data_IF_996445143535
#
_entry.id   IF_996445143535
#
_cell.length_a   1.000
_cell.length_b   1.000
_cell.length_c   1.000
_cell.angle_alpha   90.00
_cell.angle_beta   90.00
_cell.angle_gamma   90.00
#
_symmetry.space_group_name_H-M   'P 1'
#
loop_
_entity.id
_entity.type
_entity.pdbx_description
1 polymer ?
#
# COMPACT_ATOMS: atom_id res chain seq x y z
N UNK A 1 -0.58 -28.61 -5.26
CA UNK A 1 0.19 -27.41 -4.70
C UNK A 1 0.76 -26.49 -6.23
N UNK A 2 0.42 -24.70 -5.61
CA UNK A 2 1.05 -23.95 -6.90
C UNK A 2 2.42 -23.96 -6.97
N UNK A 3 3.06 -24.48 -8.11
CA UNK A 3 4.38 -24.05 -8.45
C UNK A 3 4.49 -22.32 -8.71
N UNK A 4 3.49 -21.80 -8.85
CA UNK A 4 3.50 -20.14 -8.94
C UNK A 4 3.80 -19.02 -7.86
N UNK A 5 3.91 -20.04 -6.38
CA UNK A 5 3.91 -19.47 -5.42
C UNK A 5 5.75 -18.51 -5.13
N UNK A 6 5.53 -17.56 -4.72
CA UNK A 6 6.74 -16.67 -4.36
C UNK A 6 7.31 -17.15 -2.72
N UNK A 7 8.22 -17.31 -2.72
CA UNK A 7 9.00 -17.89 -1.25
C UNK A 7 8.96 -16.39 -0.90
N UNK A 8 8.84 -16.60 1.01
CA UNK A 8 9.33 -15.40 1.57
C UNK A 8 10.23 -14.42 1.34
N UNK A 9 11.13 -14.49 0.75
CA UNK A 9 12.19 -13.33 0.28
C UNK A 9 11.61 -12.68 -1.15
N UNK A 10 11.07 -13.62 -2.08
CA UNK A 10 10.56 -13.18 -3.67
C UNK A 10 9.86 -11.80 -3.28
N UNK A 11 8.31 -12.63 -2.34
CA UNK A 11 7.24 -11.79 -2.26
C UNK A 11 7.67 -10.77 -1.41
N UNK A 12 8.78 -10.59 -0.45
CA UNK A 12 9.20 -9.30 0.31
C UNK A 12 9.46 -8.29 -0.48
N UNK A 13 10.66 -9.07 -1.29
CA UNK A 13 11.19 -8.16 -2.47
C UNK A 13 10.02 -7.69 -3.32
N UNK A 14 9.38 -8.26 -3.72
CA UNK A 14 8.41 -7.72 -4.59
C UNK A 14 7.72 -6.53 -4.08
N UNK A 15 6.94 -7.06 -3.22
CA UNK A 15 6.31 -5.95 -2.15
C UNK A 15 6.84 -4.41 -1.83
N UNK A 16 8.39 -4.98 -1.55
CA UNK A 16 9.24 -3.12 -1.21
C UNK A 16 9.86 -2.51 -2.86
N UNK A 17 9.53 -3.49 -4.03
CA UNK A 17 9.51 -2.49 -5.00
C UNK A 17 8.24 -1.19 -5.45
N UNK A 18 8.57 -0.54 -6.32
CA UNK A 18 7.71 0.49 -6.11
C UNK A 18 6.39 0.62 -6.94
N UNK A 19 5.56 0.15 -6.27
CA UNK A 19 3.92 -0.13 -7.25
C UNK A 19 2.77 0.48 -6.50
N UNK A 20 2.25 0.69 -7.16
CA UNK A 20 0.59 1.23 -6.90
C UNK A 20 -0.15 -0.10 -6.42
N UNK A 21 -0.67 0.47 -5.32
CA UNK A 21 -1.27 -0.61 -4.14
C UNK A 21 -2.70 -0.50 -4.20
N UNK A 22 -3.13 -1.51 -4.61
CA UNK A 22 -4.84 -1.35 -4.57
C UNK A 22 -5.47 -1.81 -3.15
N UNK A 23 -5.71 -1.06 -2.25
CA UNK A 23 -6.18 -0.94 -1.02
C UNK A 23 -7.75 -1.63 -0.90
N UNK A 24 -8.31 -2.58 -0.17
CA UNK A 24 -9.33 -3.31 -0.05
C UNK A 24 -9.82 -2.97 1.65
N UNK A 25 -11.25 -2.67 1.66
CA UNK A 25 -11.56 -2.84 2.82
C UNK A 25 -12.52 -3.05 3.16
N UNK A 26 -13.49 -3.79 4.01
CA UNK A 26 -14.72 -4.27 4.36
C UNK A 26 -15.88 -2.79 4.09
N UNK A 27 -16.78 -2.96 4.02
CA UNK A 27 -18.16 -1.69 3.74
C UNK A 27 -19.29 -1.89 4.10
N UNK A 28 -19.11 -2.52 5.30
CA UNK A 28 -20.67 -3.18 5.84
C UNK A 28 -21.38 -4.49 4.60
N UNK A 29 -22.39 -4.18 4.44
CA UNK A 29 -23.37 -4.96 3.64
C UNK A 29 -23.17 -5.03 2.16
N UNK A 30 -22.05 -3.98 1.93
CA UNK A 30 -21.55 -2.89 0.12
C UNK A 30 -20.45 -3.79 -0.28
N UNK A 31 -20.31 -3.63 -1.18
CA UNK A 31 -19.12 -4.54 -1.69
C UNK A 31 -17.90 -3.74 -1.03
N UNK A 32 -16.57 -4.54 -1.10
CA UNK A 32 -15.35 -3.75 -0.40
C UNK A 32 -15.03 -2.67 -1.06
N UNK A 33 -15.06 -1.55 -0.52
CA UNK A 33 -14.31 -0.51 -0.32
C UNK A 33 -12.72 -0.13 -1.12
N UNK A 34 -12.46 0.40 -2.78
CA UNK A 34 -11.36 -0.50 -3.36
C UNK A 34 -10.67 1.00 -4.14
N UNK A 35 -9.63 0.74 -3.61
CA UNK A 35 -9.17 2.26 -3.82
C UNK A 35 -7.59 1.80 -4.62
N UNK A 36 -7.18 2.73 -5.48
CA UNK A 36 -5.52 2.66 -5.26
C UNK A 36 -4.70 3.45 -4.26
N UNK A 37 -3.65 3.53 -3.53
CA UNK A 37 -2.91 3.87 -2.68
C UNK A 37 -1.01 4.00 -3.01
N UNK A 38 -0.16 4.75 -2.34
CA UNK A 38 0.79 4.80 -2.74
C UNK A 38 1.20 4.31 -0.89
N UNK A 39 2.40 3.37 -1.24
CA UNK A 39 2.73 2.60 0.32
C UNK A 39 3.92 3.14 0.43
N UNK A 40 4.80 2.53 1.66
CA UNK A 40 5.92 2.21 1.90
C UNK A 40 5.64 0.99 2.76
N UNK A 41 6.97 0.10 2.49
CA UNK A 41 7.20 -1.14 3.02
C UNK A 41 9.04 -1.31 2.67
N UNK A 42 9.38 -2.08 3.92
CA UNK A 42 10.48 -2.67 4.10
C UNK A 42 10.16 -4.22 4.37
N UNK A 43 11.62 -5.48 3.89
CA UNK A 43 11.21 -6.60 4.26
C UNK A 43 11.17 -6.54 5.93
N UNK A 44 9.80 -7.49 5.82
CA UNK A 44 9.76 -7.58 7.42
C UNK A 44 9.11 -6.56 8.41
N UNK A 45 9.04 -5.65 7.87
CA UNK A 45 8.30 -4.53 8.47
C UNK A 45 6.70 -4.17 8.11
N UNK A 46 5.51 -3.86 8.70
CA UNK A 46 4.64 -3.01 8.63
C UNK A 46 4.56 -2.16 6.83
N UNK A 47 3.39 -2.47 6.46
CA UNK A 47 3.15 -1.77 5.23
C UNK A 47 2.47 -0.35 5.61
N UNK A 48 2.62 0.43 5.33
CA UNK A 48 2.45 2.17 5.48
C UNK A 48 2.04 2.79 4.77
N UNK A 49 1.02 3.67 4.96
CA UNK A 49 0.51 4.18 4.07
C UNK A 49 -0.40 5.47 4.23
N UNK A 50 -0.43 6.99 3.82
CA UNK A 50 -0.69 7.89 4.14
C UNK A 50 -1.56 8.34 4.01
N UNK A 51 -2.79 8.73 4.56
CA UNK A 51 -4.19 9.27 3.70
C UNK A 51 -4.57 10.58 4.81
N UNK A 52 -5.44 11.72 4.10
CA UNK A 52 -6.50 12.90 4.39
C UNK A 52 -7.43 12.01 5.77
N UNK A 53 -7.18 13.01 6.48
CA UNK A 53 -7.69 12.59 8.23
C UNK A 53 -9.35 12.79 8.22
N UNK A 54 -9.97 12.78 7.00
CA UNK A 54 -11.33 12.98 6.32
C UNK A 54 -11.70 12.19 5.44
N UNK A 55 -10.73 11.49 4.95
CA UNK A 55 -10.96 10.21 3.92
C UNK A 55 -12.19 9.17 4.01
N UNK A 56 -12.73 8.97 3.43
CA UNK A 56 -13.76 7.92 3.59
C UNK A 56 -13.21 6.53 4.17
N UNK A 57 -11.69 5.74 3.88
CA UNK A 57 -11.11 4.78 4.13
C UNK A 57 -10.85 4.84 5.67
N UNK A 58 -11.16 6.04 6.40
CA UNK A 58 -10.21 5.96 7.81
C UNK A 58 -11.80 5.30 8.51
N UNK A 59 -13.11 5.58 8.37
CA UNK A 59 -13.71 5.62 9.32
C UNK A 59 -14.18 3.54 8.99
N UNK A 60 -13.86 3.23 7.88
CA UNK A 60 -14.02 1.73 6.81
C UNK A 60 -12.88 0.60 7.65
N UNK A 61 -11.35 1.36 8.13
CA UNK A 61 -10.34 0.60 8.60
C UNK A 61 -10.77 1.07 9.92
N UNK A 62 -11.14 1.54 10.22
CA UNK A 62 -11.43 1.55 11.50
C UNK A 62 -12.36 0.64 12.20
N UNK A 63 -13.48 0.39 11.55
CA UNK A 63 -14.49 -0.83 11.69
C UNK A 63 -14.23 -2.28 11.61
N UNK A 64 -13.42 -1.95 10.33
CA UNK A 64 -13.02 -3.51 9.90
C UNK A 64 -11.56 -3.86 10.84
N UNK A 65 -11.14 -2.98 11.22
CA UNK A 65 -9.80 -3.23 11.89
C UNK A 65 -8.51 -4.34 11.01
N UNK A 66 -9.10 -4.66 9.81
CA UNK A 66 -8.09 -5.43 8.65
C UNK A 66 -7.97 -4.68 7.59
N UNK A 67 -7.35 -5.07 6.43
CA UNK A 67 -7.17 -4.19 5.09
C UNK A 67 -6.48 -5.21 3.91
N UNK A 68 -6.57 -5.41 3.10
CA UNK A 68 -6.06 -6.47 2.38
C UNK A 68 -5.03 -5.29 1.16
N UNK A 69 -3.88 -5.21 0.58
CA UNK A 69 -3.43 -4.77 -0.41
C UNK A 69 -3.26 -5.77 -1.57
N UNK A 70 -3.49 -5.40 -2.70
CA UNK A 70 -2.42 -6.49 -3.79
C UNK A 70 -2.19 -5.39 -4.75
N UNK A 71 -0.62 -5.65 -5.21
CA UNK A 71 0.03 -5.09 -6.06
C UNK A 71 0.54 -5.82 -7.25
N UNK A 72 0.74 -5.71 -8.30
CA UNK A 72 0.89 -6.61 -9.78
C UNK A 72 1.90 -5.57 -10.46
N UNK A 73 2.41 -6.53 -11.58
CA UNK A 73 2.86 -5.83 -12.67
C UNK A 73 1.26 -6.51 -13.96
N UNK A 74 1.26 -5.24 -14.96
CA UNK A 74 0.50 -5.64 -15.77
C UNK A 74 1.15 -5.68 -17.69
N UNK A 75 2.64 -6.31 -17.36
CA UNK A 75 3.10 -6.76 -18.48
C UNK A 75 3.53 -8.15 -17.84
N UNK A 76 3.22 -9.15 -19.17
CA UNK A 76 3.50 -10.72 -18.98
C UNK A 76 4.49 -10.95 -19.06
N UNK A 77 5.72 -11.53 -18.33
CA UNK A 77 4.85 -12.64 -17.08
C UNK A 77 4.43 -12.08 -15.92
N UNK A 78 3.37 -12.39 -15.84
CA UNK A 78 2.42 -11.52 -14.83
C UNK A 78 3.21 -11.96 -12.90
N UNK A 79 3.15 -11.28 -12.35
CA UNK A 79 3.01 -11.46 -10.61
C UNK A 79 2.34 -10.31 -10.07
N UNK A 80 2.01 -11.26 -9.24
CA UNK A 80 1.11 -10.39 -7.86
C UNK A 80 1.29 -10.66 -6.67
N UNK A 81 1.43 -9.98 -5.73
CA UNK A 81 1.21 -10.46 -3.89
C UNK A 81 -0.04 -9.54 -3.22
N UNK A 82 -0.66 -10.50 -2.99
CA UNK A 82 -2.07 -9.95 -1.89
C UNK A 82 -1.80 -10.50 -0.83
N UNK A 83 -1.80 -9.00 0.43
CA UNK A 83 -1.82 -9.07 1.51
C UNK A 83 -2.05 -8.51 2.36
N UNK A 84 -2.89 -9.47 3.85
CA UNK A 84 -3.68 -8.86 4.82
C UNK A 84 -3.34 -8.84 6.34
N UNK A 85 -3.32 -7.88 6.86
CA UNK A 85 -3.20 -7.99 8.15
C UNK A 85 -4.09 -6.69 9.04
N UNK A 86 -4.32 -7.28 10.15
CA UNK A 86 -4.32 -5.72 11.04
C UNK A 86 -3.74 -4.06 10.92
N UNK A 87 -4.95 -3.41 10.76
CA UNK A 87 -4.62 -1.86 10.49
C UNK A 87 -4.46 -1.22 11.87
N UNK A 88 -3.36 -0.42 12.03
CA UNK A 88 -3.31 0.38 12.99
C UNK A 88 -3.24 1.94 12.31
N UNK A 89 -3.62 2.92 13.43
CA UNK A 89 -3.46 4.04 12.86
C UNK A 89 -3.38 5.48 13.89
N UNK A 90 -2.00 6.05 13.11
CA UNK A 90 -1.34 7.33 13.72
C UNK A 90 -0.90 8.42 13.02
N UNK A 91 0.30 8.77 13.46
CA UNK A 91 1.00 10.38 12.97
C UNK A 91 1.91 9.82 11.58
N UNK A 92 2.41 10.40 10.55
CA UNK A 92 3.29 10.05 9.87
C UNK A 92 4.22 10.92 10.17
N UNK A 93 5.28 10.42 9.88
CA UNK A 93 6.29 10.86 10.03
C UNK A 93 6.66 12.17 8.39
N UNK A 94 6.57 13.16 8.59
CA UNK A 94 6.58 14.20 7.20
C UNK A 94 8.02 13.14 6.29
N UNK A 95 9.21 13.46 6.53
CA UNK A 95 10.34 13.05 6.17
C UNK A 95 10.04 11.53 4.87
N UNK A 96 9.97 10.86 5.93
CA UNK A 96 9.33 9.04 5.69
C UNK A 96 8.47 8.61 5.28
N UNK A 97 7.25 9.49 5.42
CA UNK A 97 6.09 8.76 5.01
C UNK A 97 5.43 9.61 3.77
N UNK A 98 5.56 10.93 3.88
CA UNK A 98 5.07 11.92 3.32
C UNK A 98 6.05 12.68 1.54
N UNK A 99 7.25 12.85 2.46
CA UNK A 99 8.30 13.25 1.53
C UNK A 99 8.74 12.60 0.36
N UNK A 100 9.52 11.68 1.72
CA UNK A 100 9.92 10.55 0.86
C UNK A 100 9.11 9.22 0.29
N UNK A 101 7.79 9.19 0.45
CA UNK A 101 6.85 8.62 -0.44
C UNK A 101 6.65 9.52 -1.62
N UNK A 102 6.64 10.57 -1.80
CA UNK A 102 6.15 11.27 -2.70
C UNK A 102 7.40 11.21 -4.02
N UNK A 103 8.37 11.36 -3.56
CA UNK A 103 9.71 11.42 -4.22
C UNK A 103 9.77 9.63 -4.77
N UNK A 104 9.89 8.99 -4.07
CA UNK A 104 9.49 7.70 -4.49
C UNK A 104 8.53 7.40 -5.52
N UNK A 105 7.00 8.17 -5.70
CA UNK A 105 6.33 7.79 -6.72
C UNK A 105 6.79 8.61 -8.22
N UNK A 106 7.37 9.80 -7.82
CA UNK A 106 7.51 10.73 -8.67
C UNK A 106 8.94 11.12 -9.05
N UNK A 107 9.81 10.75 -8.34
CA UNK A 107 10.76 11.27 -8.39
C UNK A 107 11.44 12.46 -7.51
N UNK A 108 12.56 13.30 -7.48
CA UNK A 108 12.46 14.46 -5.94
C UNK A 108 12.19 15.48 -7.32
N UNK A 109 12.32 15.64 -8.20
CA UNK A 109 11.66 17.32 -8.57
C UNK A 109 10.09 17.26 -8.63
N UNK A 110 8.98 16.08 -9.14
CA UNK A 110 8.15 16.48 -9.27
C UNK A 110 7.23 15.92 -7.90
N UNK A 111 8.30 15.05 -6.74
CA UNK A 111 7.82 15.18 -5.80
C UNK A 111 7.65 16.06 -4.59
N UNK A 112 8.55 16.77 -5.19
CA UNK A 112 8.87 18.69 -4.28
C UNK A 112 7.43 19.40 -4.87
N UNK A 113 7.26 19.31 -6.04
CA UNK A 113 6.20 20.15 -6.76
C UNK A 113 5.23 19.62 -6.54
N UNK A 114 4.49 18.04 -6.11
CA UNK A 114 3.56 17.68 -5.81
C UNK A 114 2.98 18.40 -4.22
N UNK A 115 4.31 18.26 -3.44
CA UNK A 115 3.98 18.30 -1.91
C UNK A 115 3.86 19.61 -1.83
N UNK A 116 4.00 20.89 -2.67
CA UNK A 116 4.20 22.23 -2.76
C UNK A 116 2.50 22.25 -3.24
N UNK A 117 1.96 22.04 -3.96
CA UNK A 117 0.82 22.15 -4.93
C UNK A 117 -0.17 21.63 -3.21
N UNK A 118 0.23 20.80 -2.54
CA UNK A 118 -0.96 20.11 -2.01
C UNK A 118 -1.02 20.55 -0.70
N UNK A 119 -0.03 21.08 -0.60
CA UNK A 119 0.17 21.59 1.40
C UNK A 119 -0.77 22.75 2.03
N UNK A 120 -1.83 22.77 1.33
CA UNK A 120 -3.01 23.70 1.67
C UNK A 120 -3.84 22.57 2.13
N UNK A 121 -4.36 21.97 1.56
CA UNK A 121 -4.99 20.96 1.58
C UNK A 121 -4.86 19.69 2.35
N UNK A 122 -3.21 19.46 2.43
CA UNK A 122 -2.86 18.46 3.87
C UNK A 122 -2.86 19.11 5.06
N UNK A 123 -2.62 20.41 5.12
CA UNK A 123 -2.91 21.10 6.31
C UNK A 123 -4.20 20.98 6.78
N UNK A 124 -5.07 21.56 5.96
CA UNK A 124 -6.73 21.48 6.34
C UNK A 124 -7.21 20.06 6.65
N UNK A 125 -7.27 19.66 6.08
CA UNK A 125 -7.62 17.93 6.43
C UNK A 125 -6.81 17.26 7.46
N UNK A 126 -5.47 17.50 7.17
CA UNK A 126 -4.81 16.56 8.35
C UNK A 126 -4.19 15.60 7.85
N UNK A 127 -3.60 14.83 8.14
CA UNK A 127 -2.76 13.62 7.41
C UNK A 127 -2.63 12.25 8.82
N UNK A 128 -2.62 11.49 8.21
CA UNK A 128 -2.80 10.08 9.18
C UNK A 128 -1.93 9.18 8.40
N UNK A 129 -1.44 8.24 9.76
CA UNK A 129 -0.96 7.21 8.86
C UNK A 129 -1.24 5.86 9.48
N UNK A 130 -1.61 5.02 8.38
CA UNK A 130 -2.03 3.97 8.54
C UNK A 130 -0.77 2.64 8.66
N UNK A 131 -0.92 1.96 8.94
CA UNK A 131 0.33 0.83 9.15
C UNK A 131 -0.33 -0.44 9.17
N UNK A 132 -0.20 -1.43 8.37
CA UNK A 132 -0.77 -2.80 8.17
C UNK A 132 0.49 -3.79 8.65
N UNK A 133 0.08 -4.81 9.51
CA UNK A 133 1.57 -5.67 9.77
C UNK A 133 0.60 -7.16 8.61
N UNK A 134 1.51 -7.57 7.76
CA UNK A 134 1.31 -8.77 7.07
C UNK A 134 0.75 -9.91 7.84
N UNK A 135 0.19 -10.63 7.72
CA UNK A 135 -0.24 -11.74 8.04
C UNK A 135 -1.01 -12.78 7.28
N UNK A 136 -1.06 -12.50 6.29
CA UNK A 136 -2.06 -13.50 5.14
C UNK A 136 -1.39 -13.19 3.67
N UNK A 137 -0.47 -14.33 3.22
CA UNK A 137 0.22 -14.24 1.62
C UNK A 137 -1.10 -14.52 0.38
N UNK A 138 -1.52 -14.02 -0.64
CA UNK A 138 -1.26 -15.03 -2.07
C UNK A 138 -0.78 -14.26 -2.89
N UNK A 139 0.22 -15.35 -3.74
CA UNK A 139 1.24 -14.25 -4.30
C UNK A 139 1.32 -15.56 -5.72
N UNK A 140 1.64 -14.93 -7.12
CA UNK A 140 2.23 -15.92 -8.34
C UNK A 140 2.93 -14.70 -8.92
N UNK A 141 3.54 -15.86 -9.63
CA UNK A 141 4.72 -15.28 -10.23
C UNK A 141 5.04 -16.02 -11.53
N UNK A 142 4.16 -15.72 -13.04
CA UNK A 142 4.31 -16.18 -13.97
C UNK A 142 5.35 -16.72 -14.57
N UNK A 143 6.44 -16.05 -14.38
CA UNK A 143 7.95 -16.64 -14.58
C UNK A 143 8.20 -17.83 -14.23
N UNK A 144 7.78 -18.60 -13.32
CA UNK A 144 8.12 -19.75 -12.96
C UNK A 144 7.16 -20.88 -13.74
N UNK A 145 6.31 -20.63 -14.50
CA UNK A 145 6.00 -21.59 -15.80
C UNK A 145 6.62 -22.11 -16.70
N UNK A 146 7.86 -21.50 -17.02
CA UNK A 146 8.67 -21.49 -18.17
C UNK A 146 10.31 -22.00 -17.60
N UNK A 147 9.87 -22.35 -16.73
CA UNK A 147 11.34 -23.12 -16.05
C UNK A 147 11.26 -24.71 -16.52
#
# INVERSE_FOLDING_TARGET
>A
MSSLSMSRTQREAFLAGTHVAILSVADGARGPFTVPVWYRYEPGSAICFVTGGTSRKLPLIKTAGRVTFCVQTETAPYEYVTVEGPATIGEPDYERDIRGVARRYLGDQMGEMYLAMTAEQRAAEGEVLVSVRPERWLTADFHKMTG
#
